data_IF_173560831713
#
_entry.id   IF_173560831713
#
_cell.length_a   1.000
_cell.length_b   1.000
_cell.length_c   1.000
_cell.angle_alpha   90.00
_cell.angle_beta   90.00
_cell.angle_gamma   90.00
#
_symmetry.space_group_name_H-M   'P 1'
#
loop_
_entity.id
_entity.type
_entity.pdbx_description
1 polymer ?
#
# COMPACT_ATOMS: atom_id res chain seq x y z
N UNK A 1 -7.05 -58.05 46.51
CA UNK A 1 -6.64 -58.40 45.51
C UNK A 1 -7.65 -57.34 44.79
N UNK A 2 -6.76 -56.51 43.36
CA UNK A 2 -7.41 -56.12 41.97
C UNK A 2 -8.52 -56.39 41.35
N UNK A 3 -9.42 -56.50 40.53
CA UNK A 3 -9.28 -54.75 40.02
C UNK A 3 -10.95 -54.53 39.43
N UNK A 4 -11.42 -53.43 39.09
CA UNK A 4 -12.54 -53.34 38.60
C UNK A 4 -12.53 -51.97 37.91
N UNK A 5 -12.40 -51.86 36.54
CA UNK A 5 -12.05 -49.83 36.31
C UNK A 5 -13.96 -49.65 35.75
N UNK A 6 -13.94 -48.95 36.01
CA UNK A 6 -15.55 -48.30 35.44
C UNK A 6 -14.83 -47.56 34.17
N UNK A 7 -15.56 -47.63 33.50
CA UNK A 7 -15.73 -46.64 31.89
C UNK A 7 -16.41 -45.79 32.36
N UNK A 8 -16.01 -44.73 32.06
CA UNK A 8 -16.44 -43.11 31.71
C UNK A 8 -16.55 -42.66 30.78
N UNK A 9 -17.73 -42.75 30.13
CA UNK A 9 -17.92 -41.94 28.36
C UNK A 9 -17.46 -40.34 28.78
N UNK A 10 -16.32 -39.64 28.29
CA UNK A 10 -16.19 -38.31 28.77
C UNK A 10 -16.84 -37.67 27.34
N UNK A 11 -17.87 -36.93 27.65
CA UNK A 11 -18.40 -35.99 26.27
C UNK A 11 -17.49 -34.72 26.44
N UNK A 12 -16.60 -35.06 25.03
CA UNK A 12 -15.51 -34.12 24.46
C UNK A 12 -16.55 -32.66 24.13
N UNK A 13 -16.72 -31.58 24.86
CA UNK A 13 -17.14 -30.21 24.63
C UNK A 13 -15.39 -30.03 24.04
N UNK A 14 -15.36 -29.77 22.61
CA UNK A 14 -14.21 -28.87 22.19
C UNK A 14 -14.99 -27.43 22.04
N UNK A 15 -14.77 -26.37 23.61
CA UNK A 15 -15.01 -24.71 23.11
C UNK A 15 -13.56 -24.95 21.66
N UNK A 16 -14.37 -24.21 20.73
CA UNK A 16 -13.79 -23.58 20.24
C UNK A 16 -13.72 -21.43 20.99
N UNK A 17 -12.42 -21.55 22.00
CA UNK A 17 -11.99 -20.28 22.15
C UNK A 17 -11.44 -19.92 20.80
N UNK A 18 -12.30 -18.83 19.75
CA UNK A 18 -11.38 -18.23 18.82
C UNK A 18 -10.68 -16.89 19.84
N UNK A 19 -9.24 -17.65 19.69
CA UNK A 19 -8.80 -16.67 20.15
C UNK A 19 -8.23 -15.60 19.43
N UNK A 20 -8.90 -14.91 18.39
CA UNK A 20 -8.47 -13.85 17.78
C UNK A 20 -7.79 -13.03 18.36
N UNK A 21 -6.04 -13.42 18.35
CA UNK A 21 -4.67 -12.33 18.72
C UNK A 21 -5.18 -11.35 17.44
N UNK A 22 -5.15 -9.99 18.20
CA UNK A 22 -5.07 -9.06 16.99
C UNK A 22 -3.76 -9.22 16.81
N UNK A 23 -3.31 -9.64 15.91
CA UNK A 23 -1.65 -9.72 14.88
C UNK A 23 -1.54 -8.12 14.87
N UNK A 24 -2.46 -7.04 15.05
CA UNK A 24 -2.24 -5.58 15.14
C UNK A 24 -2.00 -5.60 16.43
N UNK A 25 -0.41 -4.97 16.40
CA UNK A 25 -0.01 -4.40 18.21
C UNK A 25 0.21 -3.30 17.67
N UNK A 26 -0.11 -2.28 16.51
CA UNK A 26 -0.38 -1.00 16.02
C UNK A 26 -1.24 0.00 17.16
N UNK A 27 -0.52 0.61 18.42
CA UNK A 27 -0.67 1.06 19.36
C UNK A 27 -1.02 2.83 19.15
N UNK A 28 -0.46 3.30 18.10
CA UNK A 28 -0.17 4.85 17.46
C UNK A 28 0.21 4.55 16.34
N UNK A 29 -0.07 5.30 15.35
CA UNK A 29 0.63 5.49 14.08
C UNK A 29 1.05 7.04 13.81
N UNK A 30 2.55 7.24 14.00
CA UNK A 30 3.37 8.70 13.56
C UNK A 30 2.81 8.88 11.79
N UNK A 31 3.33 7.76 11.17
CA UNK A 31 3.24 8.42 9.56
C UNK A 31 2.51 7.31 8.86
N UNK A 32 1.57 7.41 7.78
CA UNK A 32 1.09 6.89 7.03
C UNK A 32 1.62 7.34 5.81
N UNK A 33 1.97 6.47 4.83
CA UNK A 33 2.65 6.39 3.40
C UNK A 33 1.96 5.83 2.50
N UNK A 34 1.00 6.28 1.22
CA UNK A 34 0.14 5.49 0.93
C UNK A 34 0.51 5.94 -1.03
N UNK A 35 0.68 4.86 -1.51
CA UNK A 35 0.51 4.86 -3.53
C UNK A 35 -0.69 3.97 -4.02
N UNK A 36 -0.66 4.46 -5.14
CA UNK A 36 -2.34 3.98 -5.62
C UNK A 36 -2.29 5.37 -6.61
N UNK A 37 -3.79 5.32 -6.79
CA UNK A 37 -4.89 5.72 -7.96
C UNK A 37 -5.31 6.92 -7.46
N UNK A 38 -6.51 7.55 -8.42
CA UNK A 38 -7.32 8.24 -7.58
C UNK A 38 -8.21 8.59 -7.15
N UNK A 39 -7.96 7.06 -6.44
CA UNK A 39 -8.77 7.09 -4.60
C UNK A 39 -7.76 7.23 -4.13
N UNK A 40 -6.88 7.98 -3.97
CA UNK A 40 -5.82 8.33 -2.83
C UNK A 40 -5.11 9.10 -3.10
N UNK A 41 -4.77 9.71 -4.39
CA UNK A 41 -4.33 10.99 -4.89
C UNK A 41 -4.63 12.17 -4.33
N UNK A 42 -3.88 13.14 -3.74
CA UNK A 42 -4.68 14.55 -3.35
C UNK A 42 -3.74 15.86 -4.00
N UNK A 43 -3.11 15.57 -4.35
CA UNK A 43 -2.45 16.16 -5.50
C UNK A 43 -0.86 16.23 -6.17
N UNK A 44 -0.39 15.30 -6.30
CA UNK A 44 0.95 15.05 -7.12
C UNK A 44 0.53 14.20 -8.78
N UNK A 45 -0.71 14.37 -9.43
CA UNK A 45 -1.01 14.48 -10.53
C UNK A 45 -0.90 16.14 -11.05
N UNK A 46 -1.89 16.43 -10.38
CA UNK A 46 -1.27 17.86 -10.06
C UNK A 46 -0.28 18.65 -10.68
N UNK A 47 0.29 18.45 -10.06
CA UNK A 47 1.55 18.66 -10.27
C UNK A 47 2.18 18.74 -11.52
N UNK A 48 2.19 17.18 -12.09
CA UNK A 48 2.21 16.79 -13.25
C UNK A 48 2.13 17.35 -14.04
N UNK A 49 0.52 17.87 -14.03
CA UNK A 49 -0.24 18.95 -15.40
C UNK A 49 0.34 20.04 -15.25
N UNK A 50 0.58 20.61 -14.48
CA UNK A 50 0.90 22.08 -14.07
C UNK A 50 2.83 22.40 -14.75
N UNK A 51 3.51 21.45 -14.10
CA UNK A 51 5.12 21.57 -14.26
C UNK A 51 5.40 20.75 -15.46
N UNK A 52 4.80 19.94 -15.93
CA UNK A 52 5.17 18.82 -17.05
C UNK A 52 6.57 18.08 -16.59
N UNK A 53 6.39 17.96 -15.54
CA UNK A 53 7.60 17.11 -14.74
C UNK A 53 7.26 16.69 -13.76
N UNK A 54 7.84 15.15 -13.18
CA UNK A 54 7.70 14.80 -11.64
C UNK A 54 8.82 16.09 -10.76
N UNK A 55 7.24 15.66 -9.23
CA UNK A 55 7.85 16.51 -8.01
C UNK A 55 9.43 16.19 -8.18
N UNK A 56 10.71 17.42 -7.86
CA UNK A 56 11.83 16.81 -7.30
C UNK A 56 11.79 16.06 -5.74
N UNK A 57 12.14 15.45 -5.69
CA UNK A 57 13.14 14.49 -4.57
C UNK A 57 13.29 15.79 -3.27
N UNK A 58 12.49 15.41 -2.25
CA UNK A 58 12.14 16.26 -1.41
C UNK A 58 10.96 16.99 -1.16
N UNK A 59 10.16 16.87 -2.15
CA UNK A 59 9.05 17.74 -2.21
C UNK A 59 7.50 16.76 -1.83
N UNK A 60 7.51 17.61 -0.94
CA UNK A 60 5.81 17.03 0.54
C UNK A 60 4.79 17.77 -0.27
N UNK A 61 3.98 16.53 -0.74
CA UNK A 61 2.79 17.12 -1.40
C UNK A 61 2.17 17.65 -0.34
N UNK A 62 1.56 19.24 -1.00
CA UNK A 62 0.29 19.78 -0.05
C UNK A 62 -0.99 19.01 -0.08
N UNK A 63 -2.33 19.50 0.97
CA UNK A 63 -3.15 18.98 0.97
C UNK A 63 -4.20 19.78 -0.08
N UNK A 64 -4.99 19.06 -0.57
CA UNK A 64 -5.86 20.01 -1.64
C UNK A 64 -7.27 18.58 -1.37
N UNK A 65 -8.32 19.71 -1.43
CA UNK A 65 -9.64 19.32 -0.88
C UNK A 65 -10.59 19.27 -2.07
N UNK A 66 -9.86 19.21 -3.44
CA UNK A 66 -10.29 19.50 -4.72
C UNK A 66 -10.04 18.32 -5.35
N UNK A 67 -10.02 16.69 -5.26
CA UNK A 67 -9.58 16.02 -5.64
C UNK A 67 -10.76 14.78 -6.23
N UNK A 68 -10.32 13.76 -6.88
CA UNK A 68 -10.80 12.94 -8.02
C UNK A 68 -12.55 11.94 -6.96
N UNK A 69 -12.42 12.27 -5.97
CA UNK A 69 -13.03 11.66 -5.14
C UNK A 69 -14.08 13.25 -4.64
N UNK A 70 -14.42 14.29 -5.32
CA UNK A 70 -14.76 15.18 -4.83
C UNK A 70 -14.90 15.83 -3.58
N UNK A 71 -13.92 15.77 -3.23
CA UNK A 71 -13.49 16.19 -1.81
C UNK A 71 -12.24 15.88 -1.28
N UNK A 72 -12.05 15.32 0.17
CA UNK A 72 -10.75 15.00 0.65
C UNK A 72 -10.44 13.08 0.67
N UNK A 73 -9.64 12.92 0.05
CA UNK A 73 -9.24 11.45 -0.20
C UNK A 73 -9.04 10.40 1.17
N UNK A 74 -9.56 9.43 1.20
CA UNK A 74 -9.30 8.10 2.51
C UNK A 74 -8.50 8.47 3.42
N UNK A 75 -7.23 8.36 2.97
CA UNK A 75 -5.38 8.79 3.54
C UNK A 75 -5.57 9.95 4.77
N UNK A 76 -6.58 10.98 3.78
CA UNK A 76 -6.56 12.45 4.52
C UNK A 76 -7.28 12.39 5.85
N UNK A 77 -8.66 11.37 5.09
CA UNK A 77 -9.49 11.52 6.74
C UNK A 77 -8.63 10.67 7.91
N UNK A 78 -7.52 9.47 7.18
CA UNK A 78 -6.94 8.19 8.01
C UNK A 78 -5.94 9.23 9.11
N UNK A 79 -5.24 9.97 8.49
CA UNK A 79 -3.83 11.01 9.04
C UNK A 79 -5.24 12.00 9.75
N UNK A 80 -6.51 12.81 9.52
CA UNK A 80 -6.81 13.41 10.50
C UNK A 80 -7.54 13.42 11.92
N UNK A 81 -7.90 11.37 11.35
CA UNK A 81 -8.52 10.63 12.79
C UNK A 81 -7.46 10.06 13.56
N UNK A 82 -6.33 10.15 13.33
CA UNK A 82 -4.88 9.41 13.57
C UNK A 82 -3.99 10.25 14.46
N UNK A 83 -3.82 11.63 13.76
CA UNK A 83 -2.64 12.65 14.19
C UNK A 83 -1.52 11.79 13.32
N UNK A 84 -1.43 10.78 12.53
CA UNK A 84 -0.15 10.58 11.38
C UNK A 84 -0.34 11.55 10.52
N UNK A 85 1.43 11.54 10.10
CA UNK A 85 1.28 12.31 9.14
C UNK A 85 1.29 11.87 8.02
N UNK A 86 0.84 12.32 6.64
CA UNK A 86 0.59 11.69 5.63
C UNK A 86 1.86 12.08 4.51
N UNK A 87 2.19 10.78 3.92
CA UNK A 87 2.73 11.12 2.81
C UNK A 87 2.66 10.65 1.60
N UNK A 88 1.60 11.33 0.88
CA UNK A 88 0.94 10.66 -0.30
C UNK A 88 1.71 10.70 -1.93
N UNK A 89 2.27 9.43 -2.11
CA UNK A 89 2.69 9.42 -3.51
C UNK A 89 1.73 8.82 -4.12
N UNK A 90 0.63 8.57 -4.26
CA UNK A 90 0.34 8.06 -5.71
C UNK A 90 -0.24 9.35 -6.58
N UNK A 91 -0.21 8.18 -7.89
CA UNK A 91 -0.97 9.44 -8.87
C UNK A 91 -2.35 8.69 -9.54
N UNK A 92 -2.95 10.04 -9.54
CA UNK A 92 -4.06 9.48 -10.59
C UNK A 92 -4.58 8.92 -12.23
N UNK A 93 -4.58 8.14 -11.96
CA UNK A 93 -4.93 6.99 -13.76
C UNK A 93 -3.62 6.52 -13.34
N UNK A 94 -2.77 6.01 -12.60
CA UNK A 94 -1.85 5.08 -12.13
C UNK A 94 -2.13 4.05 -12.23
N UNK A 95 -1.15 2.84 -12.60
CA UNK A 95 -1.42 1.60 -12.93
C UNK A 95 -0.46 1.02 -11.56
N UNK A 96 -0.62 -0.69 -11.56
CA UNK A 96 1.03 -1.03 -10.79
C UNK A 96 2.09 -0.91 -11.91
N UNK A 97 2.10 -1.46 -12.99
CA UNK A 97 3.17 -0.88 -13.87
C UNK A 97 2.61 -0.65 -15.53
N UNK A 98 3.45 -0.01 -15.71
CA UNK A 98 3.32 0.23 -16.75
C UNK A 98 4.12 -0.66 -18.10
N UNK A 99 4.67 -1.58 -17.79
CA UNK A 99 5.02 -2.45 -18.36
C UNK A 99 3.82 -3.68 -18.38
N UNK A 100 3.23 -3.63 -18.50
CA UNK A 100 1.65 -4.84 -18.43
C UNK A 100 0.61 -3.66 -18.74
N UNK A 101 0.18 -2.73 -18.15
CA UNK A 101 -1.25 -1.71 -18.44
C UNK A 101 -0.46 -0.42 -18.48
N UNK A 102 0.47 0.34 -19.91
CA UNK A 102 0.16 1.36 -19.71
C UNK A 102 -0.55 2.49 -20.62
N UNK A 103 -0.81 3.87 -19.86
CA UNK A 103 -1.71 4.63 -20.10
C UNK A 103 -1.87 6.05 -20.40
N UNK A 104 -1.11 6.60 -21.61
CA UNK A 104 -1.24 7.53 -22.12
C UNK A 104 -2.34 8.95 -21.51
N UNK A 105 -1.61 9.76 -21.06
CA UNK A 105 -2.19 10.78 -20.74
C UNK A 105 -2.06 12.31 -21.40
N UNK A 106 -2.76 12.37 -21.88
CA UNK A 106 -2.66 13.96 -23.07
C UNK A 106 -2.24 14.87 -22.29
N UNK A 107 -2.65 15.53 -21.14
CA UNK A 107 -2.25 16.61 -19.96
C UNK A 107 -0.82 16.48 -19.60
N UNK A 108 -0.20 15.61 -19.81
CA UNK A 108 1.42 15.94 -19.29
C UNK A 108 2.27 15.12 -20.32
N UNK A 109 1.56 14.93 -21.66
CA UNK A 109 2.01 14.93 -22.76
C UNK A 109 2.84 13.26 -22.62
N UNK A 110 2.33 12.64 -21.82
CA UNK A 110 3.45 11.07 -21.35
C UNK A 110 2.30 10.17 -21.09
N UNK A 111 2.90 8.79 -20.30
CA UNK A 111 2.00 7.78 -20.03
C UNK A 111 1.82 8.42 -18.19
N UNK A 112 1.27 7.98 -17.84
CA UNK A 112 0.61 8.44 -15.94
C UNK A 112 1.93 7.38 -15.54
N UNK A 113 2.58 8.23 -14.21
CA UNK A 113 3.52 7.33 -13.32
C UNK A 113 2.92 6.03 -12.69
N UNK A 114 3.02 5.45 -12.91
CA UNK A 114 2.63 3.89 -12.15
C UNK A 114 3.59 3.81 -10.61
N UNK A 115 2.88 2.77 -9.88
CA UNK A 115 3.19 3.01 -8.38
C UNK A 115 4.83 1.62 -8.81
N UNK A 116 5.15 0.67 -9.82
CA UNK A 116 6.67 0.32 -9.95
C UNK A 116 7.30 1.21 -10.68
N UNK A 117 7.41 2.19 -11.45
CA UNK A 117 8.00 2.71 -12.27
C UNK A 117 8.31 4.34 -11.34
N UNK A 118 7.55 4.82 -10.72
CA UNK A 118 7.91 5.87 -10.15
C UNK A 118 7.29 6.54 -8.71
N UNK A 119 6.04 5.65 -8.05
CA UNK A 119 5.51 6.08 -6.96
C UNK A 119 6.91 5.40 -6.06
N UNK A 120 7.18 4.25 -5.88
CA UNK A 120 7.96 3.52 -5.07
C UNK A 120 9.11 3.94 -5.40
N UNK A 121 10.00 3.87 -6.41
CA UNK A 121 11.27 4.64 -6.64
C UNK A 121 11.09 6.26 -6.09
N UNK A 122 10.51 6.85 -5.71
CA UNK A 122 10.32 8.67 -5.74
C UNK A 122 10.16 8.30 -3.68
N UNK A 123 9.21 7.63 -2.93
CA UNK A 123 9.47 7.06 -1.67
C UNK A 123 11.05 6.77 -1.63
N UNK A 124 11.55 5.80 -1.95
CA UNK A 124 12.72 5.19 -1.91
C UNK A 124 14.08 6.31 -1.61
N UNK A 125 13.81 7.04 -2.94
CA UNK A 125 14.54 8.09 -3.23
C UNK A 125 14.65 9.54 -1.56
N UNK A 126 12.81 9.84 -1.58
CA UNK A 126 12.59 10.89 -0.31
C UNK A 126 12.94 10.16 0.80
N UNK A 127 12.82 9.33 1.05
CA UNK A 127 13.25 8.29 2.30
C UNK A 127 14.32 8.26 2.50
N UNK A 128 15.51 8.56 1.84
CA UNK A 128 17.17 8.53 1.91
C UNK A 128 17.46 10.20 1.72
N UNK A 129 16.76 10.98 1.57
CA UNK A 129 16.90 12.33 1.01
C UNK A 129 16.73 13.17 2.32
N UNK A 130 18.08 13.90 2.00
CA UNK A 130 18.15 15.33 3.46
C UNK A 130 18.20 16.75 2.82
N UNK A 131 17.57 17.34 3.23
CA UNK A 131 17.29 18.68 3.12
C UNK A 131 18.95 19.22 3.19
N UNK A 132 19.43 20.28 1.86
CA UNK A 132 20.74 20.57 1.75
C UNK A 132 20.28 21.90 2.54
N UNK A 133 19.86 22.75 2.67
CA UNK A 133 19.92 23.55 3.63
C UNK A 133 19.66 23.20 5.30
N UNK A 134 19.28 22.26 5.96
CA UNK A 134 18.92 22.15 7.23
C UNK A 134 19.51 20.87 7.85
N UNK A 135 19.81 19.90 6.85
CA UNK A 135 20.46 18.39 6.78
C UNK A 135 19.16 17.76 7.56
N UNK A 136 18.24 17.73 7.94
CA UNK A 136 17.50 16.93 8.52
C UNK A 136 16.91 16.17 7.27
N UNK A 137 16.55 14.97 8.15
CA UNK A 137 15.70 13.84 6.52
C UNK A 137 14.29 14.23 6.32
N UNK A 138 13.79 14.48 5.10
CA UNK A 138 12.38 14.94 4.64
C UNK A 138 11.30 14.11 5.35
N UNK A 139 11.18 12.47 5.32
CA UNK A 139 11.00 11.97 6.11
C UNK A 139 10.99 11.20 7.65
N UNK A 140 10.65 11.16 8.68
CA UNK A 140 10.80 10.76 9.48
C UNK A 140 10.06 9.64 9.86
N UNK A 141 10.24 8.44 9.53
CA UNK A 141 9.84 7.33 9.37
C UNK A 141 10.26 6.30 10.54
N UNK A 142 8.91 5.81 11.24
CA UNK A 142 9.63 4.44 12.37
C UNK A 142 8.51 3.28 12.09
N UNK A 143 9.61 2.16 12.47
CA UNK A 143 9.44 0.74 11.36
C UNK A 143 7.88 0.63 12.56
N UNK A 144 7.87 0.70 13.86
CA UNK A 144 6.52 0.86 14.77
C UNK A 144 5.78 1.44 14.69
N UNK A 145 5.91 2.69 14.03
CA UNK A 145 4.30 3.53 13.71
C UNK A 145 4.36 3.78 12.42
N UNK A 146 5.29 3.34 11.60
CA UNK A 146 4.77 3.71 10.04
C UNK A 146 3.98 2.86 9.19
N UNK A 147 2.63 3.14 8.72
CA UNK A 147 2.14 2.35 7.66
C UNK A 147 1.87 2.70 6.74
N UNK A 148 1.71 1.77 5.53
CA UNK A 148 2.40 1.63 4.22
C UNK A 148 0.91 0.89 3.47
N UNK A 149 -0.02 2.15 2.48
CA UNK A 149 -0.85 1.28 1.76
C UNK A 149 -0.53 1.21 0.17
N UNK A 150 -1.42 0.70 -0.29
CA UNK A 150 -1.37 0.64 -1.45
C UNK A 150 -2.78 0.34 -2.21
N UNK A 151 -3.21 1.24 -2.95
CA UNK A 151 -4.43 1.23 -3.72
C UNK A 151 -4.43 1.38 -5.32
N UNK A 152 -4.21 0.11 -5.72
CA UNK A 152 -3.83 -0.03 -6.98
C UNK A 152 -4.59 -1.10 -7.84
N UNK A 153 -5.53 -0.97 -9.08
CA UNK A 153 -5.62 -1.78 -9.61
C UNK A 153 -6.92 -1.36 -10.92
N UNK A 154 -7.76 -0.47 -10.70
CA UNK A 154 -9.61 -0.16 -11.19
C UNK A 154 -8.43 0.18 -12.17
N UNK A 155 -7.47 1.09 -12.93
CA UNK A 155 -6.78 1.52 -13.81
C UNK A 155 -6.11 0.12 -14.67
N UNK A 156 -5.46 -0.60 -13.78
CA UNK A 156 -5.17 -2.35 -14.77
C UNK A 156 -6.45 -2.63 -15.09
N UNK A 157 -7.08 -3.21 -14.52
CA UNK A 157 -8.49 -4.03 -14.85
C UNK A 157 -9.75 -3.48 -15.19
N UNK A 158 -9.29 -1.92 -15.44
CA UNK A 158 -10.97 -1.52 -16.00
C UNK A 158 -10.59 -1.12 -17.41
N UNK A 159 -11.39 0.25 -18.34
CA UNK A 159 -11.49 0.03 -19.47
C UNK A 159 -9.96 0.51 -19.85
N UNK A 160 -9.62 0.00 -21.53
CA UNK A 160 -8.61 0.30 -22.10
C UNK A 160 -7.37 -0.71 -21.02
N UNK A 161 -7.29 -1.43 -20.59
CA UNK A 161 -6.67 -2.81 -19.97
C UNK A 161 -7.18 -3.79 -19.84
N UNK A 162 -7.28 -4.40 -18.97
CA UNK A 162 -7.39 -6.52 -19.14
C UNK A 162 -8.93 -6.65 -19.41
N UNK A 163 -9.92 -5.73 -18.71
CA UNK A 163 -11.46 -6.03 -19.04
C UNK A 163 -11.76 -5.84 -20.94
N UNK A 164 -10.47 -5.47 -21.77
CA UNK A 164 -10.91 -5.22 -23.26
C UNK A 164 -9.83 -5.52 -23.73
N UNK A 165 -8.80 -6.51 -23.19
CA UNK A 165 -7.63 -7.22 -23.93
C UNK A 165 -6.71 -6.19 -24.08
N UNK A 166 -6.79 -4.84 -23.35
CA UNK A 166 -5.63 -3.80 -23.95
C UNK A 166 -4.44 -3.53 -23.81
N UNK A 167 -4.10 -4.73 -22.33
CA UNK A 167 -2.82 -4.66 -21.95
C UNK A 167 -1.51 -5.16 -22.77
N UNK A 168 -0.39 -5.32 -22.60
CA UNK A 168 0.54 -5.49 -22.91
C UNK A 168 0.23 -6.47 -23.59
N UNK A 169 0.74 -6.69 -24.77
CA UNK A 169 0.36 -8.25 -25.25
C UNK A 169 1.62 -9.10 -24.47
N UNK A 170 0.98 -10.55 -24.68
CA UNK A 170 1.41 -11.73 -23.57
C UNK A 170 1.64 -10.96 -21.83
N UNK A 171 0.93 -10.38 -21.21
CA UNK A 171 0.85 -10.33 -19.63
C UNK A 171 -0.50 -10.64 -19.84
N UNK A 172 -0.71 -11.27 -18.03
CA UNK A 172 -1.79 -11.87 -17.57
C UNK A 172 -2.01 -10.89 -16.53
N UNK A 173 -3.28 -11.32 -15.93
CA UNK A 173 -3.77 -10.75 -14.24
C UNK A 173 -2.74 -11.40 -13.42
N UNK A 174 -2.00 -12.64 -13.63
CA UNK A 174 -0.87 -13.20 -12.65
C UNK A 174 0.18 -11.92 -12.98
N UNK A 175 0.89 -11.83 -14.19
CA UNK A 175 1.73 -10.25 -14.09
C UNK A 175 1.14 -9.16 -13.47
N UNK A 176 -0.04 -8.61 -12.95
CA UNK A 176 -0.35 -7.80 -12.29
C UNK A 176 -0.73 -7.69 -10.68
N UNK A 177 -0.96 -9.18 -10.52
CA UNK A 177 -1.08 -9.59 -8.94
C UNK A 177 0.72 -9.53 -8.45
N UNK A 178 1.41 -10.23 -9.25
CA UNK A 178 3.21 -10.35 -9.63
C UNK A 178 3.57 -8.77 -9.17
N UNK A 179 3.07 -7.96 -9.78
CA UNK A 179 3.32 -6.33 -9.78
C UNK A 179 2.78 -5.95 -8.55
N UNK A 180 1.64 -5.96 -8.10
CA UNK A 180 1.93 -5.60 -6.29
C UNK A 180 2.48 -5.84 -5.36
N UNK A 181 2.92 -7.45 -5.28
CA UNK A 181 3.56 -8.27 -4.53
C UNK A 181 4.64 -7.82 -4.44
N UNK A 182 5.33 -7.85 -5.89
CA UNK A 182 6.88 -6.69 -5.60
C UNK A 182 6.89 -5.20 -5.03
N UNK A 183 5.76 -4.49 -5.46
CA UNK A 183 5.65 -3.37 -4.52
C UNK A 183 5.95 -3.60 -3.47
N UNK A 184 4.63 -4.20 -2.70
CA UNK A 184 4.80 -4.73 -1.23
C UNK A 184 6.11 -5.20 -0.65
N UNK A 185 6.74 -6.26 -1.35
CA UNK A 185 8.66 -6.45 -0.99
C UNK A 185 9.41 -5.69 -0.93
N UNK A 186 9.27 -4.63 -2.10
CA UNK A 186 10.41 -3.07 -2.20
C UNK A 186 9.78 -2.57 -0.68
N UNK A 187 8.98 -2.13 -0.63
CA UNK A 187 8.55 -1.81 0.90
C UNK A 187 9.26 -2.15 2.20
N UNK A 188 8.92 -3.63 1.81
CA UNK A 188 9.33 -4.25 3.71
C UNK A 188 10.91 -4.50 3.15
N UNK A 189 11.44 -4.33 2.29
CA UNK A 189 12.94 -4.54 2.38
C UNK A 189 13.70 -2.95 2.60
N UNK A 190 13.02 -2.07 2.34
CA UNK A 190 13.44 -0.79 2.69
C UNK A 190 13.30 -0.81 4.23
N UNK A 191 12.39 -1.27 4.98
CA UNK A 191 12.50 -1.30 6.61
C UNK A 191 13.12 -2.62 6.84
N UNK A 192 13.59 -4.02 6.05
CA UNK A 192 13.91 -4.68 6.89
C UNK A 192 15.60 -5.20 6.42
N UNK A 193 16.52 -4.61 6.75
CA UNK A 193 17.33 -6.12 7.56
C UNK A 193 17.06 -6.43 8.26
N UNK A 194 16.41 -7.84 8.21
CA UNK A 194 16.19 -8.66 9.05
C UNK A 194 14.33 -8.89 9.75
N UNK A 195 13.89 -8.64 9.75
CA UNK A 195 12.27 -8.88 10.40
C UNK A 195 11.22 -8.56 9.85
N UNK A 196 10.20 -9.90 10.08
CA UNK A 196 8.61 -9.74 8.98
C UNK A 196 7.73 -8.82 9.25
N UNK A 197 6.45 -8.25 8.10
CA UNK A 197 5.83 -7.44 7.59
C UNK A 197 4.75 -8.01 7.57
N UNK A 198 3.62 -7.48 8.33
CA UNK A 198 1.86 -7.77 8.09
C UNK A 198 1.01 -7.04 7.01
N UNK A 199 1.14 -7.95 5.96
CA UNK A 199 0.28 -7.31 4.47
C UNK A 199 -1.33 -7.73 4.65
N UNK A 200 -2.40 -6.73 5.10
CA UNK A 200 -3.18 -7.35 4.67
C UNK A 200 -4.28 -6.99 3.31
N UNK A 201 -4.19 -7.73 2.50
CA UNK A 201 -5.29 -7.94 1.52
C UNK A 201 -6.60 -7.01 1.79
N UNK A 202 -6.84 -5.82 1.00
CA UNK A 202 -8.50 -5.42 1.59
C UNK A 202 -8.94 -5.77 0.10
N UNK A 203 -9.11 -6.56 0.14
CA UNK A 203 -9.98 -7.18 -1.36
C UNK A 203 -9.12 -7.04 -2.70
N UNK A 204 -9.59 -7.19 -4.03
CA UNK A 204 -8.86 -6.97 -5.12
C UNK A 204 -8.01 -6.07 -5.37
N UNK A 205 -8.15 -5.19 -4.85
CA UNK A 205 -7.81 -3.88 -5.13
C UNK A 205 -7.02 -2.70 -4.55
N UNK A 206 -7.18 -3.69 -2.71
CA UNK A 206 -6.53 -2.41 -2.05
C UNK A 206 -5.58 -3.46 -1.07
N UNK A 207 -4.31 -3.11 -0.70
CA UNK A 207 -3.59 -3.70 -0.07
C UNK A 207 -3.02 -2.75 1.31
N UNK A 208 -2.93 -2.86 2.24
CA UNK A 208 -2.43 -2.49 3.52
C UNK A 208 -1.41 -3.04 4.04
N UNK A 209 0.09 -2.61 4.47
CA UNK A 209 1.13 -3.23 4.75
C UNK A 209 1.58 -2.02 6.08
N UNK A 210 1.56 -3.16 7.08
CA UNK A 210 1.95 -2.55 8.44
C UNK A 210 3.65 -3.56 8.57
N UNK A 211 4.78 -1.90 8.58
CA UNK A 211 6.17 -2.53 9.11
C UNK A 211 5.65 -3.06 10.87
N UNK A 212 5.64 -4.70 11.39
CA UNK A 212 5.92 -4.58 12.39
C UNK A 212 6.66 -5.61 13.16
N UNK A 213 7.96 -5.57 13.85
CA UNK A 213 8.13 -6.70 14.99
C UNK A 213 7.52 -7.86 15.81
N UNK A 214 7.78 -8.71 14.39
CA UNK A 214 7.08 -10.13 15.51
C UNK A 214 5.93 -10.75 14.60
N UNK A 215 6.36 -11.87 13.77
CA UNK A 215 5.57 -13.43 14.01
C UNK A 215 5.34 -13.93 13.02
N UNK A 216 6.17 -15.10 12.29
CA UNK A 216 5.77 -15.80 11.24
C UNK A 216 4.32 -16.50 11.88
N UNK A 217 3.57 -16.59 10.60
CA UNK A 217 2.31 -16.98 10.70
C UNK A 217 1.61 -16.57 9.31
N UNK A 218 1.05 -16.93 8.62
CA UNK A 218 0.21 -17.29 7.30
C UNK A 218 -0.85 -16.18 7.03
N UNK A 219 -0.25 -15.56 5.81
CA UNK A 219 -0.46 -14.96 4.98
C UNK A 219 -1.86 -15.56 4.06
N UNK A 220 -3.43 -15.37 5.16
CA UNK A 220 -4.83 -15.56 4.57
C UNK A 220 -5.17 -13.97 3.83
N UNK A 221 -5.19 -14.43 1.94
CA UNK A 221 -6.17 -13.51 1.57
C UNK A 221 -7.51 -13.70 1.86
N UNK A 222 -8.09 -12.84 2.00
CA UNK A 222 -9.34 -12.79 2.50
C UNK A 222 -9.53 -12.43 1.44
N UNK A 223 -10.23 -13.33 0.06
CA UNK A 223 -11.27 -12.74 -0.96
C UNK A 223 -12.43 -12.41 -0.67
N UNK A 224 -13.13 -11.58 -0.63
CA UNK A 224 -14.74 -11.35 -0.52
C UNK A 224 -14.98 -10.95 -1.81
#
# INVERSE_FOLDING_TARGET
MLSGLGLVLALGAQSVLGIGHSAWKLRHMDQLVTFGNSYTDESRLLYFVLNQEAPPIGWIAPENDVTSSGGRIWARYVSDYTGAELYNYAVSGATCSNCITPRYFGPINGIFPSVDQYEIPTFLADANYRDPQTGQPVLTLTRSNTVYAIWIGTNDLGNGAFIDDAQVAGKTLLDYVECIFRSIERLYEFHHIGASAECAAIGFVATVCFAGDGWGGDIHVLAG
#
